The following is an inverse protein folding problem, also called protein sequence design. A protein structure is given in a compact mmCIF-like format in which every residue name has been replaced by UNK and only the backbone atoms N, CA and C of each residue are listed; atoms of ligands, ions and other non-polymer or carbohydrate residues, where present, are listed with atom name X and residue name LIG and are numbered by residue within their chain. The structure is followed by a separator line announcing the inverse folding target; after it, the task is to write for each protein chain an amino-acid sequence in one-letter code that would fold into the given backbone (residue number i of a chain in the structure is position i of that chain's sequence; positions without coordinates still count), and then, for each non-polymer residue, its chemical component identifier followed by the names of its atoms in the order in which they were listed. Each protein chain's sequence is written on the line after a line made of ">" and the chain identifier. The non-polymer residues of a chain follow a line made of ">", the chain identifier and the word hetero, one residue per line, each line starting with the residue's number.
data_IF_875695896037
#
_entry.id   IF_875695896037
#
_cell.length_a   1.000
_cell.length_b   1.000
_cell.length_c   1.000
_cell.angle_alpha   90.00
_cell.angle_beta   90.00
_cell.angle_gamma   90.00
#
_symmetry.space_group_name_H-M   'P 1'
#
loop_
_entity.id
_entity.type
_entity.pdbx_description
1 polymer ?
#
# COMPACT_ATOMS: atom_id res chain seq x y z
N UNK A 1 -6.36 -49.04 2.68
CA UNK A 1 -7.49 -47.95 1.67
C UNK A 1 -8.18 -48.04 2.89
N UNK A 2 -8.50 -46.71 3.43
CA UNK A 2 -9.07 -46.39 4.54
C UNK A 2 -10.50 -45.22 4.36
N UNK A 3 -11.24 -45.36 5.13
CA UNK A 3 -12.29 -43.95 5.39
C UNK A 3 -11.75 -43.06 6.09
N UNK A 4 -11.64 -41.92 6.13
CA UNK A 4 -11.47 -40.65 6.81
C UNK A 4 -12.63 -40.07 7.00
N UNK A 5 -12.73 -40.01 8.30
CA UNK A 5 -14.40 -38.87 8.72
C UNK A 5 -13.16 -36.97 8.21
N UNK A 6 -14.13 -36.79 7.96
CA UNK A 6 -14.11 -35.08 8.27
C UNK A 6 -15.21 -34.55 8.91
N UNK A 7 -15.21 -33.92 10.00
CA UNK A 7 -16.09 -33.00 10.37
C UNK A 7 -15.89 -31.37 10.34
N UNK A 8 -17.22 -30.84 9.54
CA UNK A 8 -17.31 -29.59 8.93
C UNK A 8 -18.28 -29.37 9.64
N UNK A 9 -17.74 -28.15 10.53
CA UNK A 9 -18.66 -27.20 11.51
C UNK A 9 -19.22 -26.13 11.04
N UNK A 10 -20.41 -25.80 12.10
CA UNK A 10 -21.33 -24.26 11.36
C UNK A 10 -20.92 -23.11 10.97
N UNK A 11 -19.71 -23.11 11.60
CA UNK A 11 -18.80 -21.50 11.31
C UNK A 11 -17.91 -22.34 10.04
N UNK A 12 -17.70 -22.97 9.39
CA UNK A 12 -16.80 -23.69 8.48
C UNK A 12 -17.42 -23.66 7.31
N UNK A 13 -16.90 -24.05 6.12
CA UNK A 13 -17.01 -24.29 4.98
C UNK A 13 -15.82 -25.33 4.24
N UNK A 14 -15.93 -26.50 3.97
CA UNK A 14 -15.54 -27.25 2.85
C UNK A 14 -15.32 -27.22 1.71
N UNK A 15 -13.98 -27.32 0.96
CA UNK A 15 -13.83 -27.20 -0.14
C UNK A 15 -13.75 -28.64 -1.00
N UNK A 16 -14.05 -29.86 -1.46
CA UNK A 16 -14.43 -31.25 -1.50
C UNK A 16 -13.49 -31.21 -3.36
N UNK A 17 -12.12 -32.15 -3.26
CA UNK A 17 -11.42 -32.31 -4.22
C UNK A 17 -11.58 -33.74 -4.83
N UNK A 18 -11.63 -34.04 -5.80
CA UNK A 18 -11.33 -35.46 -5.91
C UNK A 18 -9.89 -35.75 -6.90
N UNK A 19 -9.14 -35.78 -6.99
CA UNK A 19 -8.28 -36.89 -8.06
C UNK A 19 -7.18 -34.69 -7.95
N UNK A 20 -7.50 -33.57 -7.09
CA UNK A 20 -6.77 -32.65 -7.09
C UNK A 20 -7.98 -31.19 -7.87
N UNK A 21 -9.01 -32.13 -8.60
CA UNK A 21 -9.96 -30.95 -8.49
C UNK A 21 -10.81 -30.65 -7.88
N UNK A 22 -11.21 -29.39 -7.99
CA UNK A 22 -12.33 -29.02 -7.33
C UNK A 22 -13.67 -29.68 -7.59
N UNK A 23 -14.58 -29.92 -6.32
CA UNK A 23 -15.73 -30.85 -7.18
C UNK A 23 -17.19 -30.13 -6.46
N UNK A 24 -17.15 -29.29 -5.10
CA UNK A 24 -17.96 -28.59 -4.65
C UNK A 24 -17.38 -27.95 -3.54
N UNK A 25 -18.35 -27.10 -2.69
CA UNK A 25 -18.70 -26.49 -1.73
C UNK A 25 -19.32 -27.57 -0.80
N UNK A 26 -18.94 -28.03 0.50
CA UNK A 26 -19.03 -28.78 1.42
C UNK A 26 -19.75 -27.94 2.84
N UNK A 27 -21.49 -27.90 2.60
CA UNK A 27 -22.03 -27.42 4.30
C UNK A 27 -21.60 -28.28 5.02
N UNK A 28 -21.71 -27.51 6.52
CA UNK A 28 -21.51 -28.47 8.05
C UNK A 28 -22.15 -29.49 7.71
N UNK A 29 -20.95 -30.55 8.54
CA UNK A 29 -21.70 -31.93 8.12
C UNK A 29 -20.65 -32.55 8.92
N UNK A 30 -21.11 -33.85 8.92
CA UNK A 30 -19.89 -35.36 9.11
C UNK A 30 -19.57 -36.10 7.50
N UNK A 31 -18.65 -36.09 7.02
CA UNK A 31 -18.53 -36.92 5.58
C UNK A 31 -17.73 -37.34 5.38
N UNK A 32 -17.34 -38.73 5.00
CA UNK A 32 -16.60 -39.62 4.73
C UNK A 32 -15.77 -39.85 3.73
N UNK A 33 -14.24 -39.89 3.76
CA UNK A 33 -13.73 -39.62 2.76
C UNK A 33 -12.72 -40.48 2.49
N UNK A 34 -12.94 -41.31 1.40
CA UNK A 34 -12.05 -42.34 1.10
C UNK A 34 -10.68 -41.99 0.19
N UNK A 35 -9.71 -42.90 0.87
CA UNK A 35 -8.11 -42.81 0.67
C UNK A 35 -7.57 -43.80 0.47
N UNK A 36 -6.65 -43.93 -0.50
CA UNK A 36 -5.60 -44.69 -0.70
C UNK A 36 -4.35 -44.71 0.08
N UNK A 37 -3.42 -45.87 0.27
CA UNK A 37 -2.49 -45.19 1.18
C UNK A 37 -1.17 -44.81 0.18
N UNK A 38 -1.15 -45.22 -1.60
CA UNK A 38 -0.35 -45.41 -2.13
C UNK A 38 -0.17 -44.40 -3.36
N UNK A 39 -0.89 -43.43 -3.75
CA UNK A 39 -1.19 -42.43 -4.92
C UNK A 39 -2.03 -40.88 -3.96
N UNK A 40 -1.94 -40.10 -4.52
CA UNK A 40 -2.45 -38.86 -4.37
C UNK A 40 -3.79 -38.71 -4.13
N UNK A 41 -4.12 -38.35 -2.81
CA UNK A 41 -5.25 -38.23 -2.05
C UNK A 41 -6.55 -38.21 -3.01
N UNK A 42 -7.10 -39.10 -3.58
CA UNK A 42 -8.29 -39.51 -4.24
C UNK A 42 -9.71 -38.41 -4.02
N UNK A 43 -10.02 -38.90 -2.61
CA UNK A 43 -10.77 -37.22 -2.19
C UNK A 43 -10.27 -36.97 -0.94
N UNK A 44 -10.24 -35.04 -1.09
CA UNK A 44 -9.93 -34.57 -0.12
C UNK A 44 -11.08 -33.69 0.34
N UNK A 45 -11.25 -33.14 1.46
CA UNK A 45 -12.01 -32.22 2.22
C UNK A 45 -11.04 -31.56 2.74
N UNK A 46 -10.89 -29.75 2.12
CA UNK A 46 -9.94 -28.70 2.58
C UNK A 46 -11.24 -28.04 3.74
N UNK A 47 -10.76 -27.53 4.83
CA UNK A 47 -11.86 -26.95 5.94
C UNK A 47 -11.53 -25.47 5.89
N UNK A 48 -11.96 -24.83 6.18
CA UNK A 48 -12.18 -23.32 5.66
C UNK A 48 -12.97 -22.67 7.10
N UNK A 49 -12.17 -21.89 8.17
CA UNK A 49 -12.72 -21.16 8.99
C UNK A 49 -13.67 -19.50 8.36
N UNK A 50 -15.24 -19.38 8.52
CA UNK A 50 -15.68 -18.32 8.52
C UNK A 50 -15.72 -17.38 8.81
N UNK A 51 -15.24 -17.26 9.74
CA UNK A 51 -14.78 -16.27 11.42
C UNK A 51 -13.43 -15.85 10.84
N UNK A 52 -12.49 -16.45 10.11
CA UNK A 52 -11.60 -15.55 9.05
C UNK A 52 -11.77 -15.58 7.75
N UNK A 53 -12.06 -14.20 7.62
CA UNK A 53 -12.82 -13.99 6.14
C UNK A 53 -12.05 -14.06 4.56
N UNK A 54 -10.87 -13.92 4.92
CA UNK A 54 -10.10 -14.19 4.08
C UNK A 54 -9.60 -15.62 3.58
N UNK A 55 -9.90 -15.75 2.47
CA UNK A 55 -9.73 -16.75 1.61
C UNK A 55 -8.69 -16.97 0.69
N UNK A 56 -7.70 -17.32 1.32
CA UNK A 56 -6.35 -17.66 0.92
C UNK A 56 -6.09 -19.43 -0.37
N UNK A 57 -5.68 -19.50 -0.89
CA UNK A 57 -6.42 -20.42 -1.74
C UNK A 57 -4.64 -20.86 -2.97
N UNK A 58 -3.97 -21.78 -2.81
CA UNK A 58 -2.72 -21.98 -4.13
C UNK A 58 -3.55 -21.61 -5.89
N UNK A 59 -4.38 -22.53 -5.92
CA UNK A 59 -5.79 -22.25 -6.89
C UNK A 59 -6.51 -21.36 -6.92
N UNK A 60 -6.82 -20.21 -6.11
CA UNK A 60 -7.04 -19.03 -6.15
C UNK A 60 -8.18 -18.93 -7.55
N UNK A 61 -7.51 -18.87 -8.53
CA UNK A 61 -7.76 -18.07 -9.72
C UNK A 61 -8.70 -19.57 -10.40
N UNK A 62 -8.21 -20.78 -10.21
CA UNK A 62 -8.91 -21.86 -10.74
C UNK A 62 -10.29 -21.78 -10.00
N UNK A 63 -10.50 -21.82 -8.92
CA UNK A 63 -11.44 -21.85 -7.56
C UNK A 63 -12.60 -20.75 -7.99
N UNK A 64 -12.31 -19.72 -8.29
CA UNK A 64 -13.10 -18.62 -8.34
C UNK A 64 -14.13 -18.77 -9.59
N UNK A 65 -13.80 -19.20 -10.65
CA UNK A 65 -14.26 -19.52 -11.72
C UNK A 65 -15.52 -20.72 -11.82
N UNK A 66 -15.34 -21.41 -10.77
CA UNK A 66 -16.55 -22.19 -10.11
C UNK A 66 -18.02 -21.82 -9.91
N UNK A 67 -18.87 -21.61 -10.46
CA UNK A 67 -20.25 -20.68 -10.05
C UNK A 67 -20.41 -21.43 -8.17
N UNK A 68 -20.46 -22.35 -8.06
CA UNK A 68 -20.41 -23.09 -6.78
C UNK A 68 -19.55 -21.88 -5.92
N UNK A 69 -18.44 -21.96 -5.62
CA UNK A 69 -17.46 -21.39 -4.91
C UNK A 69 -17.88 -19.12 -4.98
N UNK A 70 -17.89 -19.12 -6.65
CA UNK A 70 -18.22 -17.66 -6.17
C UNK A 70 -19.16 -17.24 -5.78
N UNK A 71 -20.59 -17.78 -5.38
CA UNK A 71 -21.45 -17.67 -4.51
C UNK A 71 -21.14 -17.18 -3.47
N UNK A 72 -20.45 -18.25 -3.10
CA UNK A 72 -19.78 -18.49 -1.38
C UNK A 72 -18.79 -17.27 -1.20
N UNK A 73 -18.15 -16.71 -2.35
CA UNK A 73 -17.35 -15.69 -2.00
C UNK A 73 -17.83 -13.90 -2.48
N UNK A 74 -16.98 -13.18 -1.59
CA UNK A 74 -16.54 -12.11 -2.40
C UNK A 74 -15.71 -11.62 -2.92
N UNK A 75 -15.74 -11.36 -4.07
CA UNK A 75 -14.17 -11.45 -4.97
C UNK A 75 -14.17 -9.63 -5.35
N UNK A 76 -12.65 -9.61 -5.48
CA UNK A 76 -12.07 -8.43 -5.35
C UNK A 76 -10.69 -8.84 -6.34
N UNK A 77 -10.95 -8.29 -7.78
CA UNK A 77 -10.26 -8.12 -8.90
C UNK A 77 -9.81 -6.83 -8.55
N UNK A 78 -8.54 -6.23 -8.46
CA UNK A 78 -7.83 -5.14 -8.65
C UNK A 78 -6.76 -4.65 -9.66
N UNK A 79 -7.04 -3.99 -10.50
CA UNK A 79 -5.82 -3.72 -11.64
C UNK A 79 -4.41 -3.01 -11.15
N UNK A 80 -3.28 -3.13 -11.62
CA UNK A 80 -2.20 -2.62 -11.43
C UNK A 80 -2.55 -1.17 -10.74
N UNK A 81 -3.24 -0.33 -11.01
CA UNK A 81 -3.69 1.05 -10.74
C UNK A 81 -4.41 1.22 -9.77
N UNK A 82 -5.52 -0.76 -8.97
CA UNK A 82 -5.93 0.35 -8.06
C UNK A 82 -5.64 -0.53 -6.76
N UNK A 83 -6.01 0.23 -5.72
CA UNK A 83 -5.90 -0.52 -4.40
C UNK A 83 -7.40 -0.43 -3.98
N UNK A 84 -7.24 -1.28 -2.81
CA UNK A 84 -8.74 -1.43 -1.81
C UNK A 84 -8.55 -1.13 -0.35
N UNK A 85 -9.28 -0.69 0.70
CA UNK A 85 -9.54 -1.01 1.87
C UNK A 85 -10.27 -1.89 2.20
N UNK A 86 -9.86 -2.88 3.12
CA UNK A 86 -10.88 -3.61 3.62
C UNK A 86 -11.03 -3.59 4.82
N UNK A 87 -12.50 -3.20 4.98
CA UNK A 87 -13.22 -2.80 6.64
C UNK A 87 -14.29 -4.20 6.81
N UNK A 88 -13.04 -4.81 8.19
CA UNK A 88 -14.39 -6.36 8.69
C UNK A 88 -15.22 -5.88 10.27
N UNK A 89 -16.76 -6.17 9.78
CA UNK A 89 -17.49 -5.30 10.86
C UNK A 89 -17.06 -4.05 11.36
N UNK A 90 -16.83 -2.94 10.45
CA UNK A 90 -16.63 -1.20 10.66
C UNK A 90 -15.33 -1.14 10.83
N UNK A 91 -14.29 -2.39 11.18
CA UNK A 91 -12.91 -2.15 11.37
C UNK A 91 -12.12 -2.09 10.17
N UNK A 92 -11.38 -1.16 9.84
CA UNK A 92 -10.12 -1.29 8.78
C UNK A 92 -9.30 -1.99 9.10
N UNK A 93 -9.24 -3.00 8.62
CA UNK A 93 -7.97 -4.56 8.53
C UNK A 93 -6.78 -4.55 7.71
N UNK A 94 -7.00 -4.31 6.49
CA UNK A 94 -6.06 -4.07 5.53
C UNK A 94 -6.08 -3.25 4.42
N UNK A 95 -5.03 -3.24 3.70
CA UNK A 95 -4.88 -2.48 2.21
C UNK A 95 -4.36 -4.02 1.39
N UNK A 96 -5.30 -3.66 0.04
CA UNK A 96 -4.85 -4.90 -0.63
C UNK A 96 -4.10 -4.11 -1.82
N UNK A 97 -3.42 -5.00 -2.50
CA UNK A 97 -2.66 -4.42 -3.86
C UNK A 97 -3.25 -4.98 -5.24
N UNK A 98 -2.97 -5.18 -5.79
CA UNK A 98 -3.13 -5.55 -7.46
C UNK A 98 -3.82 -7.14 -7.19
N UNK A 99 -4.58 -7.81 -8.16
CA UNK A 99 -4.59 -8.84 -8.19
C UNK A 99 -5.91 -9.47 -8.18
N UNK A 100 -5.75 -11.23 -7.36
CA UNK A 100 -7.49 -11.28 -7.46
C UNK A 100 -7.31 -11.57 -5.72
N UNK A 101 -8.17 -11.10 -5.15
CA UNK A 101 -8.56 -11.44 -3.70
C UNK A 101 -9.99 -11.48 -3.26
N UNK A 102 -9.78 -13.14 -2.08
CA UNK A 102 -11.27 -13.26 -1.89
C UNK A 102 -11.92 -13.10 -0.65
N UNK A 103 -12.99 -13.39 -0.17
CA UNK A 103 -13.09 -13.13 1.29
C UNK A 103 -14.52 -13.88 0.90
N UNK A 104 -14.93 -14.77 2.18
CA UNK A 104 -15.73 -15.67 2.52
C UNK A 104 -16.98 -14.92 2.81
N UNK A 105 -18.21 -15.24 2.04
CA UNK A 105 -19.36 -14.33 2.35
C UNK A 105 -19.54 -15.65 3.62
N UNK A 106 -20.39 -14.79 4.87
CA UNK A 106 -20.50 -14.93 5.83
C UNK A 106 -20.74 -14.20 7.43
N UNK A 107 -20.53 -14.96 8.64
CA UNK A 107 -21.11 -13.84 9.42
C UNK A 107 -20.29 -13.08 9.55
N UNK A 108 -19.40 -12.47 8.79
CA UNK A 108 -18.43 -10.73 9.13
C UNK A 108 -19.00 -9.95 8.14
N UNK A 109 -19.14 -8.83 8.14
CA UNK A 109 -19.56 -7.64 7.31
C UNK A 109 -18.03 -7.62 6.55
N UNK A 110 -18.44 -7.46 4.95
CA UNK A 110 -17.24 -7.29 4.85
C UNK A 110 -17.48 -6.17 4.02
N UNK A 111 -16.61 -5.24 3.73
CA UNK A 111 -16.73 -3.43 2.88
C UNK A 111 -15.76 -3.60 2.57
N UNK A 112 -15.82 -3.03 1.06
CA UNK A 112 -14.39 -2.91 0.34
C UNK A 112 -14.49 -1.66 -0.54
N UNK A 113 -14.15 -0.53 -0.26
CA UNK A 113 -13.58 0.60 -0.73
C UNK A 113 -11.90 0.58 -1.84
N UNK A 114 -12.87 0.70 -2.85
CA UNK A 114 -11.87 0.79 -3.80
C UNK A 114 -10.85 2.27 -4.27
N UNK A 115 -9.59 2.49 -4.56
CA UNK A 115 -9.01 3.57 -4.75
C UNK A 115 -8.32 3.39 -6.43
N UNK A 116 -8.01 4.70 -6.74
CA UNK A 116 -6.95 4.52 -7.53
C UNK A 116 -5.44 5.14 -7.42
N UNK A 117 -4.75 4.74 -7.56
CA UNK A 117 -3.46 4.99 -7.27
C UNK A 117 -3.05 6.22 -8.91
N UNK A 118 -3.84 6.53 -9.56
CA UNK A 118 -3.69 7.77 -10.41
C UNK A 118 -3.69 8.94 -9.49
N UNK A 119 -4.40 9.36 -8.60
CA UNK A 119 -4.45 9.61 -7.77
C UNK A 119 -3.41 9.98 -7.50
N UNK A 120 -2.33 11.10 -6.80
CA UNK A 120 -0.94 11.28 -6.23
C UNK A 120 -1.44 10.77 -4.98
N UNK A 121 -1.90 11.98 -4.12
CA UNK A 121 -2.34 12.15 -3.00
C UNK A 121 -3.96 11.17 -2.53
N UNK A 122 -3.55 10.14 -1.41
CA UNK A 122 -4.48 9.79 -0.67
C UNK A 122 -5.17 10.83 0.29
N UNK A 123 -6.36 11.02 0.11
CA UNK A 123 -7.22 12.27 0.95
C UNK A 123 -8.11 11.03 1.58
N UNK A 124 -8.23 10.85 2.89
CA UNK A 124 -9.41 9.95 3.40
C UNK A 124 -9.37 10.27 4.73
N UNK A 125 -10.74 10.33 5.10
CA UNK A 125 -11.45 10.63 6.62
C UNK A 125 -10.65 10.12 7.68
N UNK A 126 -10.13 8.50 7.52
CA UNK A 126 -9.34 7.97 8.54
C UNK A 126 -7.67 7.64 8.00
N UNK A 127 -7.41 9.12 7.61
CA UNK A 127 -5.72 8.51 7.23
C UNK A 127 -5.04 8.01 8.47
N UNK A 128 -5.28 8.65 9.71
CA UNK A 128 -4.23 7.98 11.09
C UNK A 128 -4.59 6.70 10.73
N UNK A 129 -5.72 5.95 10.70
CA UNK A 129 -5.97 4.60 10.72
C UNK A 129 -5.25 3.70 9.83
N UNK A 130 -5.27 4.17 8.68
CA UNK A 130 -4.97 3.50 7.58
C UNK A 130 -3.23 3.51 7.60
N UNK A 131 -3.07 4.60 8.16
CA UNK A 131 -1.22 4.59 8.18
C UNK A 131 -0.74 3.55 9.25
N UNK A 132 -1.44 3.70 10.00
CA UNK A 132 -1.19 2.67 11.20
C UNK A 132 -1.44 1.14 11.16
N UNK A 133 -1.93 0.55 9.72
CA UNK A 133 -2.28 -0.54 9.50
C UNK A 133 -0.80 -1.06 9.34
N UNK A 134 -0.37 -2.81 9.70
CA UNK A 134 0.83 -3.30 8.85
C UNK A 134 0.96 -3.01 7.37
N UNK A 135 0.43 -3.32 6.47
CA UNK A 135 0.27 -3.16 5.16
C UNK A 135 0.68 -2.04 4.79
N UNK A 136 0.21 -0.54 5.42
CA UNK A 136 0.61 0.94 4.78
C UNK A 136 1.73 0.97 3.92
N UNK A 137 2.67 0.70 4.73
CA UNK A 137 4.10 0.99 4.45
C UNK A 137 4.58 0.08 2.88
N UNK A 138 3.32 -0.51 2.58
CA UNK A 138 3.67 -1.76 0.99
C UNK A 138 3.25 -0.26 0.09
N UNK A 139 1.93 0.10 0.92
CA UNK A 139 1.40 0.84 -0.24
C UNK A 139 1.27 2.62 -0.67
N UNK A 140 2.24 2.95 0.63
CA UNK A 140 1.93 4.67 1.16
C UNK A 140 3.37 4.81 1.52
N UNK A 141 3.46 6.05 0.92
CA UNK A 141 4.54 6.87 1.61
C UNK A 141 3.96 8.05 2.38
N UNK A 142 4.80 8.90 3.17
CA UNK A 142 3.92 9.93 3.87
C UNK A 142 4.96 11.14 4.23
N UNK A 143 4.66 12.49 4.43
CA UNK A 143 5.82 13.14 4.52
C UNK A 143 5.40 13.88 5.93
N UNK A 144 5.38 14.40 6.51
CA UNK A 144 4.98 15.36 7.47
C UNK A 144 5.98 17.22 6.94
N UNK A 145 5.06 17.51 7.06
CA UNK A 145 5.73 19.18 6.61
C UNK A 145 5.35 20.30 7.83
N UNK A 146 7.07 20.74 8.20
CA UNK A 146 6.55 21.78 9.28
C UNK A 146 6.10 23.04 8.79
N UNK A 147 5.69 24.04 9.44
CA UNK A 147 4.57 25.24 9.47
C UNK A 147 5.85 26.18 8.77
N UNK A 148 7.23 25.91 8.44
CA UNK A 148 8.02 26.68 7.59
C UNK A 148 8.47 26.13 6.77
N UNK A 149 8.57 25.18 6.20
CA UNK A 149 8.92 24.27 5.27
C UNK A 149 7.87 23.95 4.31
N UNK A 150 8.11 23.76 3.21
CA UNK A 150 7.26 23.48 1.74
C UNK A 150 7.84 22.53 1.20
N UNK A 151 7.16 21.31 0.84
CA UNK A 151 7.40 20.16 0.05
C UNK A 151 7.47 20.02 -1.37
N UNK A 152 8.62 20.64 -2.16
CA UNK A 152 8.59 19.99 -3.80
C UNK A 152 8.02 18.43 -3.83
N UNK A 153 6.84 17.83 -4.15
CA UNK A 153 7.27 16.71 -4.75
C UNK A 153 7.58 16.35 -5.88
N UNK A 154 7.76 14.77 -6.48
CA UNK A 154 8.24 14.27 -7.84
C UNK A 154 8.09 13.18 -8.05
N UNK A 155 7.46 12.62 -9.53
CA UNK A 155 7.13 11.71 -9.78
C UNK A 155 7.88 11.34 -10.87
N UNK A 156 8.49 10.44 -10.82
CA UNK A 156 9.56 10.00 -11.98
C UNK A 156 10.56 11.10 -12.30
N UNK A 157 10.66 12.23 -11.38
CA UNK A 157 11.64 13.21 -11.00
C UNK A 157 11.32 14.68 -11.92
N UNK A 158 10.12 14.12 -12.32
CA UNK A 158 9.33 15.41 -12.55
C UNK A 158 8.34 16.39 -11.40
N UNK A 159 8.34 17.64 -11.21
CA UNK A 159 7.58 18.19 -10.27
C UNK A 159 5.96 18.04 -10.28
N UNK A 160 5.33 17.84 -9.62
CA UNK A 160 4.19 17.06 -9.72
C UNK A 160 3.19 18.08 -8.52
N UNK A 161 3.61 18.34 -7.52
CA UNK A 161 2.49 19.40 -6.35
C UNK A 161 3.90 19.68 -5.58
N UNK A 162 3.12 21.15 -5.29
CA UNK A 162 3.86 21.89 -3.74
C UNK A 162 3.22 21.15 -2.55
N UNK A 163 3.65 20.94 -1.80
CA UNK A 163 3.17 20.79 -0.31
C UNK A 163 3.16 21.92 1.05
N UNK A 164 1.91 22.31 1.31
CA UNK A 164 1.77 23.54 2.63
C UNK A 164 2.49 22.29 3.72
N UNK A 165 2.18 23.38 4.93
CA UNK A 165 2.47 22.52 6.03
C UNK A 165 1.54 21.55 6.85
N UNK A 166 1.86 20.36 7.30
CA UNK A 166 0.86 19.55 7.25
C UNK A 166 0.90 17.92 7.05
N UNK A 167 0.22 17.29 6.81
CA UNK A 167 0.42 15.77 6.46
C UNK A 167 0.29 15.08 5.71
N UNK A 168 0.81 14.91 4.29
CA UNK A 168 0.68 14.47 3.21
C UNK A 168 0.95 12.86 2.47
N UNK A 169 -0.14 12.02 2.07
CA UNK A 169 0.23 10.61 1.81
C UNK A 169 0.22 10.24 0.69
N UNK A 170 0.87 9.61 0.01
CA UNK A 170 1.11 9.27 -0.91
C UNK A 170 0.71 7.91 -1.84
N UNK A 171 0.27 7.70 -2.60
CA UNK A 171 -0.07 6.20 -3.04
C UNK A 171 1.67 5.78 -3.52
N UNK A 172 1.87 4.24 -3.43
CA UNK A 172 2.71 3.72 -4.17
C UNK A 172 2.41 2.47 -5.35
N UNK A 173 3.26 2.82 -6.21
CA UNK A 173 2.70 1.52 -7.04
C UNK A 173 2.60 2.51 -9.24
N UNK A 174 2.63 3.40 -8.83
CA UNK A 174 2.40 4.24 -9.99
C UNK A 174 3.79 5.40 -9.87
N UNK A 175 5.12 4.92 -10.26
CA UNK A 175 6.38 5.27 -10.51
C UNK A 175 7.16 5.75 -9.22
N UNK A 176 8.48 6.33 -9.13
CA UNK A 176 8.87 6.42 -7.56
C UNK A 176 8.34 8.12 -7.57
N UNK A 177 8.07 8.13 -6.28
CA UNK A 177 7.67 9.38 -5.59
C UNK A 177 8.90 9.63 -4.34
N UNK A 178 9.20 11.22 -5.00
CA UNK A 178 10.59 11.66 -4.25
C UNK A 178 10.22 13.15 -3.75
N UNK A 179 10.70 13.60 -2.81
CA UNK A 179 10.25 15.13 -2.23
C UNK A 179 11.65 15.16 -1.84
N UNK A 180 11.30 16.91 -1.89
CA UNK A 180 12.52 18.13 -1.22
C UNK A 180 11.64 18.95 -0.28
N UNK A 181 12.16 18.63 1.18
CA UNK A 181 12.12 20.17 2.08
C UNK A 181 12.53 21.54 1.61
N UNK A 182 12.25 21.94 1.50
CA UNK A 182 12.72 23.39 1.53
C UNK A 182 12.24 24.34 2.44
N UNK A 183 13.16 24.95 3.53
CA UNK A 183 12.82 25.98 4.50
C UNK A 183 12.86 27.41 3.98
N UNK A 184 11.97 27.90 4.55
CA UNK A 184 11.06 29.52 4.51
C UNK A 184 11.54 30.39 5.12
N UNK A 185 12.75 30.37 6.31
CA UNK A 185 13.14 30.73 7.13
C UNK A 185 13.95 31.46 6.93
N UNK A 186 14.25 32.47 7.64
CA UNK A 186 15.84 33.60 7.06
C UNK A 186 17.18 32.38 7.26
N UNK A 187 17.89 32.71 6.80
CA UNK A 187 19.19 31.15 6.64
C UNK A 187 20.28 32.53 6.46
N UNK A 188 21.71 32.02 6.98
CA UNK A 188 22.72 32.22 6.98
C UNK A 188 23.60 31.64 6.05
N UNK A 189 24.39 32.50 5.29
CA UNK A 189 25.34 31.79 4.43
C UNK A 189 26.80 32.84 4.53
N UNK A 190 27.51 31.79 5.11
CA UNK A 190 28.86 32.27 5.48
C UNK A 190 29.89 32.08 3.94
N UNK A 191 30.39 33.38 3.66
CA UNK A 191 31.33 33.00 2.57
C UNK A 191 32.68 33.54 2.69
N UNK A 192 33.51 32.34 3.24
CA UNK A 192 34.59 32.37 3.95
C UNK A 192 36.04 32.86 2.90
N UNK A 193 37.14 33.76 3.08
CA UNK A 193 38.45 33.69 2.69
C UNK A 193 38.13 34.03 1.23
N UNK A 194 37.67 35.17 0.75
CA UNK A 194 38.25 35.57 -0.34
C UNK A 194 39.10 36.82 -0.39
N UNK A 195 40.60 36.10 -1.06
CA UNK A 195 41.62 37.39 -1.28
C UNK A 195 41.02 37.92 -2.59
N UNK A 196 41.06 39.16 -2.48
CA UNK A 196 40.67 40.09 -3.88
C UNK A 196 41.60 41.36 -3.65
N UNK A 197 41.99 41.53 -4.82
CA UNK A 197 42.48 42.87 -4.91
C UNK A 197 42.39 44.11 -5.70
N UNK A 198 42.50 44.88 -4.82
CA UNK A 198 41.59 46.26 -4.66
C UNK A 198 42.10 47.56 -6.10
N UNK A 199 41.54 47.98 -6.68
CA UNK A 199 42.24 48.45 -7.86
C UNK A 199 43.45 49.21 -8.07
N UNK A 200 43.49 49.77 -6.84
CA UNK A 200 44.99 50.24 -6.67
C UNK A 200 46.26 49.29 -5.88
N UNK A 201 46.00 47.75 -6.71
CA UNK A 201 46.82 46.91 -5.78
C UNK A 201 47.18 46.10 -4.40
N UNK A 202 46.16 46.43 -3.73
CA UNK A 202 46.49 46.10 -2.57
C UNK A 202 45.48 45.03 -2.74
N UNK A 203 46.35 43.84 -2.43
CA UNK A 203 45.46 42.63 -1.14
C UNK A 203 44.61 42.83 -0.11
N UNK A 204 43.48 42.24 -0.09
CA UNK A 204 42.25 42.06 1.03
C UNK A 204 41.94 40.77 1.17
N UNK A 205 41.66 40.61 2.44
CA UNK A 205 41.22 38.92 2.57
C UNK A 205 40.04 39.48 3.56
N UNK A 206 38.01 39.29 2.66
CA UNK A 206 37.13 39.35 2.77
C UNK A 206 36.52 37.92 3.24
N UNK A 207 35.82 38.03 4.31
CA UNK A 207 34.79 37.24 4.93
C UNK A 207 33.53 37.98 4.41
N UNK A 208 32.51 37.58 4.10
CA UNK A 208 31.65 38.16 3.94
C UNK A 208 30.06 37.55 4.84
N UNK A 209 28.97 37.68 5.10
CA UNK A 209 28.04 37.27 6.22
C UNK A 209 26.61 37.39 5.37
N UNK A 210 26.16 36.55 4.61
CA UNK A 210 24.57 36.99 3.76
C UNK A 210 23.39 36.54 4.26
N UNK A 211 22.65 37.34 4.38
CA UNK A 211 21.39 36.55 4.89
C UNK A 211 20.39 36.13 4.16
N UNK A 212 19.58 35.37 3.69
CA UNK A 212 18.74 35.43 2.93
C UNK A 212 17.58 34.24 3.11
N UNK A 213 16.61 34.21 2.22
CA UNK A 213 15.56 33.21 2.66
C UNK A 213 14.93 32.75 1.40
N UNK A 214 14.19 31.54 1.62
CA UNK A 214 13.89 31.36 0.06
C UNK A 214 11.71 32.06 -0.03
N UNK A 215 11.61 32.46 -1.20
CA UNK A 215 10.51 33.36 -1.85
C UNK A 215 9.81 32.22 -2.74
N UNK A 216 10.60 31.94 -3.47
CA UNK A 216 9.95 30.82 -4.42
C UNK A 216 11.12 29.47 -4.30
N UNK A 217 10.26 28.74 -4.07
CA UNK A 217 10.76 27.48 -3.69
C UNK A 217 10.90 26.38 -5.20
N UNK A 218 10.45 26.59 -5.82
CA UNK A 218 10.01 26.10 -7.28
C UNK A 218 11.23 27.02 -8.28
N UNK A 219 11.12 28.33 -8.27
CA UNK A 219 12.32 28.63 -8.74
C UNK A 219 13.90 28.64 -8.26
N UNK A 220 13.91 28.59 -6.95
CA UNK A 220 14.96 28.11 -6.06
C UNK A 220 15.66 26.71 -6.59
N UNK A 221 15.39 25.49 -6.48
CA UNK A 221 14.63 24.70 -6.95
C UNK A 221 15.51 24.35 -7.93
N UNK A 222 14.92 24.73 -9.13
CA UNK A 222 15.00 24.60 -10.89
C UNK A 222 16.09 25.10 -11.19
N UNK A 223 16.47 26.51 -11.00
CA UNK A 223 17.83 27.27 -11.09
C UNK A 223 18.88 26.81 -10.41
N UNK A 224 19.28 26.32 -9.66
CA UNK A 224 20.43 25.72 -8.70
C UNK A 224 20.87 24.42 -8.70
N UNK A 225 21.26 23.95 -9.05
CA UNK A 225 21.85 22.20 -8.55
C UNK A 225 22.01 21.77 -7.48
N UNK A 226 22.46 22.64 -6.66
CA UNK A 226 23.22 22.22 -5.26
C UNK A 226 22.55 22.95 -4.63
N UNK A 227 21.02 23.95 -4.42
CA UNK A 227 20.61 23.91 -3.26
C UNK A 227 20.53 24.29 -1.81
N UNK A 228 20.82 23.06 -1.34
CA UNK A 228 21.26 22.08 0.05
C UNK A 228 21.68 20.84 -0.42
N UNK A 229 22.55 21.22 -0.72
CA UNK A 229 23.77 19.88 0.24
C UNK A 229 24.01 20.56 2.12
#
# INVERSE_FOLDING_TARGET
>A
MFWKVVNVRQHERGLWFRDGDFVRVVEPGRYRVWQRPLTRRVHAIEVFDLLEPRFEHPLLRSLVEQPALREALTIVELGDDERAFVSIDGRLESILGPGLHAFWRGPRRIEIERHSVDELRLAHPRLDTILRLPSSASYLDGVEVSRHEVVLVFRNGELVETAGPGRHVFWRGRGTIAWKSIDLREQTLDVSGQEIMTQDKVTLRVNLVASYRVTDPVTARGALDKFTE
#
